data_IF_417456522323
#
_entry.id   IF_417456522323
#
_cell.length_a   1.000
_cell.length_b   1.000
_cell.length_c   1.000
_cell.angle_alpha   90.00
_cell.angle_beta   90.00
_cell.angle_gamma   90.00
#
_symmetry.space_group_name_H-M   'P 1'
#
loop_
_entity.id
_entity.type
_entity.pdbx_description
1 polymer ?
#
# COMPACT_ATOMS: atom_id res chain seq x y z
N UNK A 1 19.38 2.93 2.68
CA UNK A 1 17.90 3.78 2.84
C UNK A 1 16.53 2.78 2.97
N UNK A 2 16.31 3.42 3.88
CA UNK A 2 14.86 2.38 4.32
C UNK A 2 13.19 2.71 3.10
N UNK A 3 13.33 1.82 2.53
CA UNK A 3 11.78 2.16 1.24
C UNK A 3 10.43 2.33 1.81
N UNK A 4 10.32 1.58 2.85
CA UNK A 4 8.76 1.85 3.34
C UNK A 4 9.02 1.30 4.92
N UNK A 5 8.52 1.44 6.00
CA UNK A 5 8.43 1.42 7.02
C UNK A 5 6.73 1.51 7.91
N UNK A 6 6.24 0.19 8.10
CA UNK A 6 4.91 -0.02 8.57
C UNK A 6 4.65 -0.10 9.68
N UNK A 7 4.45 1.08 10.63
CA UNK A 7 4.21 0.49 11.98
C UNK A 7 2.93 1.02 12.52
N UNK A 8 1.65 1.43 11.70
CA UNK A 8 0.46 1.27 11.51
C UNK A 8 -0.34 0.03 11.70
N UNK A 9 0.04 -1.43 11.37
CA UNK A 9 -0.28 -2.27 11.42
C UNK A 9 0.78 -3.13 12.34
N UNK A 10 1.83 -3.10 11.75
CA UNK A 10 2.56 -3.72 13.00
C UNK A 10 3.73 -3.04 13.92
N UNK A 11 2.81 -3.64 15.50
CA UNK A 11 3.00 -2.96 16.70
C UNK A 11 4.24 -3.18 17.63
N UNK A 12 5.22 -3.55 16.60
CA UNK A 12 6.44 -3.94 17.71
C UNK A 12 7.26 -2.49 18.00
N UNK A 13 7.40 -1.88 17.01
CA UNK A 13 8.18 -0.86 17.25
C UNK A 13 7.79 0.34 18.23
N UNK A 14 6.27 0.55 18.17
CA UNK A 14 5.35 1.30 19.13
C UNK A 14 5.17 0.54 21.09
N UNK A 15 4.96 -0.57 20.67
CA UNK A 15 4.68 -1.18 21.98
C UNK A 15 6.61 -0.83 22.51
N UNK A 16 7.54 -1.26 22.06
CA UNK A 16 8.97 -1.27 22.51
C UNK A 16 9.16 -0.07 22.88
N UNK A 17 8.81 1.18 22.09
CA UNK A 17 9.77 2.49 22.53
C UNK A 17 8.49 2.54 24.01
N UNK A 18 7.23 2.03 23.97
CA UNK A 18 6.17 2.80 24.56
C UNK A 18 7.12 1.36 26.38
N UNK A 19 6.94 0.89 26.24
CA UNK A 19 7.47 -0.27 27.55
C UNK A 19 8.56 0.33 28.09
N UNK A 20 9.41 0.08 27.27
CA UNK A 20 11.29 0.76 27.53
C UNK A 20 11.32 2.37 27.63
N UNK A 21 10.43 3.30 27.67
CA UNK A 21 10.54 4.37 27.64
C UNK A 21 11.34 4.95 26.31
N UNK A 22 11.55 4.09 25.46
CA UNK A 22 12.59 5.20 24.21
C UNK A 22 12.61 5.89 24.15
N UNK A 23 13.78 6.92 23.44
CA UNK A 23 13.93 8.41 23.08
C UNK A 23 14.00 7.65 21.73
N UNK A 24 13.70 8.92 21.17
CA UNK A 24 13.57 9.12 19.21
C UNK A 24 15.03 8.81 18.63
N UNK A 25 16.31 9.06 19.44
CA UNK A 25 17.47 8.39 19.31
C UNK A 25 17.72 6.66 19.68
N UNK A 26 17.15 6.88 20.85
CA UNK A 26 17.24 4.96 20.56
C UNK A 26 16.21 4.50 20.02
N UNK A 27 15.07 5.05 19.39
CA UNK A 27 13.97 4.11 18.23
C UNK A 27 14.62 4.39 17.22
N UNK A 28 15.43 5.37 16.36
CA UNK A 28 16.16 5.80 15.17
C UNK A 28 17.27 4.66 15.42
N UNK A 29 18.33 4.46 15.79
CA UNK A 29 19.39 3.78 16.25
C UNK A 29 18.26 1.79 16.00
N UNK A 30 17.49 1.77 16.76
CA UNK A 30 16.41 0.41 16.92
C UNK A 30 16.10 0.07 15.53
N UNK A 31 15.77 0.94 14.73
CA UNK A 31 15.07 0.70 13.29
C UNK A 31 16.36 0.66 12.01
N UNK A 32 17.08 1.52 12.32
CA UNK A 32 18.47 1.12 11.51
C UNK A 32 18.96 -0.25 11.62
N UNK A 33 19.34 -0.79 12.87
CA UNK A 33 19.47 -1.78 13.03
C UNK A 33 18.72 -2.91 12.46
N UNK A 34 17.84 -2.79 13.05
CA UNK A 34 16.44 -3.76 12.28
C UNK A 34 16.66 -3.95 11.09
N UNK A 35 16.68 -2.79 10.30
CA UNK A 35 16.92 -2.64 8.91
C UNK A 35 17.83 -3.19 8.90
N UNK A 36 19.31 -3.43 9.11
CA UNK A 36 20.18 -3.66 8.45
C UNK A 36 20.32 -5.42 8.60
N UNK A 37 19.85 -6.21 9.72
CA UNK A 37 19.27 -7.13 10.24
C UNK A 37 18.82 -7.64 8.44
N UNK A 38 17.77 -6.88 8.38
CA UNK A 38 16.77 -7.71 7.17
C UNK A 38 17.74 -7.52 6.36
N UNK A 39 18.55 -6.27 5.76
CA UNK A 39 19.47 -6.40 4.34
C UNK A 39 20.25 -7.77 4.74
N UNK A 40 20.71 -8.51 5.39
CA UNK A 40 21.69 -9.86 5.80
C UNK A 40 20.67 -10.99 5.55
N UNK A 41 19.59 -10.93 5.86
CA UNK A 41 18.71 -11.82 5.80
C UNK A 41 18.61 -12.00 4.17
N UNK A 42 17.79 -10.87 3.65
CA UNK A 42 17.59 -10.99 2.06
C UNK A 42 18.61 -11.27 1.05
N UNK A 43 19.90 -10.76 1.69
CA UNK A 43 21.02 -11.16 1.14
C UNK A 43 21.33 -12.47 1.10
N UNK A 44 21.39 -13.26 2.28
CA UNK A 44 21.40 -14.82 2.17
C UNK A 44 20.17 -15.97 1.84
N UNK A 45 19.52 -14.96 1.23
CA UNK A 45 17.78 -15.84 0.20
C UNK A 45 18.06 -15.26 -1.26
N UNK A 46 19.49 -14.58 -1.22
CA UNK A 46 19.86 -13.74 -2.83
C UNK A 46 18.59 -12.82 -3.51
N UNK A 47 18.33 -12.04 -2.41
CA UNK A 47 17.11 -10.84 -2.82
C UNK A 47 17.54 -9.58 -2.32
N UNK A 48 17.99 -9.23 -4.06
CA UNK A 48 18.47 -7.64 -4.14
C UNK A 48 17.30 -6.57 -3.53
N UNK A 49 17.86 -5.99 -1.66
CA UNK A 49 16.64 -5.25 -1.63
C UNK A 49 16.38 -4.00 -2.41
N UNK A 50 17.34 -3.36 -3.21
CA UNK A 50 17.18 -2.11 -3.81
C UNK A 50 16.31 -2.91 -5.35
N UNK A 51 16.31 -3.62 -5.54
CA UNK A 51 15.79 -4.19 -6.82
C UNK A 51 13.76 -4.54 -6.56
N UNK A 52 13.60 -3.92 -5.16
CA UNK A 52 12.40 -4.33 -4.44
C UNK A 52 11.88 -2.57 -4.33
N UNK A 53 12.58 -1.53 -4.53
CA UNK A 53 12.14 -0.11 -4.49
C UNK A 53 10.94 -0.08 -4.95
N UNK A 54 10.34 -0.66 -6.55
CA UNK A 54 9.19 -0.60 -7.00
C UNK A 54 7.89 -0.63 -6.54
N UNK A 55 7.93 -1.93 -5.59
CA UNK A 55 7.49 -2.77 -5.00
C UNK A 55 7.35 -2.01 -3.65
N UNK A 56 8.08 -1.06 -3.21
CA UNK A 56 8.02 -0.68 -1.79
C UNK A 56 7.25 0.62 -1.51
N UNK A 57 7.62 1.29 -2.59
CA UNK A 57 7.67 2.88 -2.65
C UNK A 57 6.21 3.76 -3.47
N UNK A 58 5.67 4.29 -3.08
CA UNK A 58 4.29 4.68 -4.22
C UNK A 58 4.96 5.20 -4.91
N UNK A 59 4.17 5.19 -6.54
CA UNK A 59 4.46 5.31 -7.96
C UNK A 59 4.53 6.53 -7.53
N UNK A 60 6.26 6.94 -8.61
CA UNK A 60 6.26 8.36 -8.91
C UNK A 60 6.22 8.37 -10.39
N UNK A 61 6.20 7.11 -11.35
CA UNK A 61 6.02 7.53 -12.72
C UNK A 61 4.82 7.71 -13.21
N UNK A 62 4.56 8.16 -14.10
CA UNK A 62 3.21 8.37 -14.63
C UNK A 62 2.95 6.78 -15.49
N UNK A 63 3.49 6.69 -16.10
CA UNK A 63 3.63 5.08 -16.54
C UNK A 63 2.52 3.63 -16.09
N UNK A 64 3.23 4.09 -14.10
CA UNK A 64 2.44 3.12 -13.69
C UNK A 64 1.36 3.08 -12.65
N UNK A 65 0.71 2.73 -12.74
CA UNK A 65 -0.45 2.67 -11.73
C UNK A 65 -0.98 1.96 -10.52
N UNK A 66 -1.31 2.17 -9.13
CA UNK A 66 -1.82 1.33 -8.65
C UNK A 66 -2.89 0.83 -8.71
N UNK A 67 -3.55 0.01 -8.73
CA UNK A 67 -5.39 -0.60 -9.25
C UNK A 67 -5.81 -1.49 -8.05
N UNK A 68 -7.27 -1.76 -8.21
CA UNK A 68 -7.38 -3.12 -7.63
C UNK A 68 -8.21 -3.62 -8.58
N UNK A 69 -8.30 -4.97 -8.11
CA UNK A 69 -8.82 -5.83 -9.13
C UNK A 69 -10.15 -6.28 -8.05
N UNK A 70 -11.36 -6.15 -8.45
CA UNK A 70 -12.81 -6.59 -7.39
C UNK A 70 -13.46 -7.70 -7.96
N UNK A 71 -13.44 -8.99 -7.16
CA UNK A 71 -14.20 -9.94 -7.43
C UNK A 71 -15.62 -10.55 -6.39
N UNK A 72 -16.28 -10.99 -7.05
CA UNK A 72 -17.96 -11.14 -6.26
C UNK A 72 -17.52 -12.64 -5.88
N UNK A 73 -17.05 -12.74 -4.28
CA UNK A 73 -17.12 -14.14 -4.03
C UNK A 73 -18.53 -14.95 -3.86
N UNK A 74 -19.50 -14.04 -4.15
CA UNK A 74 -20.78 -14.97 -4.25
C UNK A 74 -21.33 -15.81 -6.01
N UNK A 75 -20.52 -16.03 -6.06
CA UNK A 75 -19.95 -15.93 -7.55
C UNK A 75 -18.99 -17.15 -8.05
N UNK A 76 -18.40 -17.53 -6.93
CA UNK A 76 -17.15 -18.22 -6.57
C UNK A 76 -17.85 -19.71 -5.66
N UNK A 77 -17.87 -20.91 -6.05
CA UNK A 77 -18.38 -21.80 -5.41
C UNK A 77 -17.15 -22.65 -4.21
N UNK A 78 -15.79 -22.07 -4.52
CA UNK A 78 -14.89 -22.52 -3.27
C UNK A 78 -14.64 -22.10 -2.63
N UNK A 79 -14.80 -22.61 -0.83
CA UNK A 79 -15.24 -22.03 0.09
C UNK A 79 -13.71 -21.19 0.16
N UNK A 80 -12.37 -21.50 -0.41
CA UNK A 80 -11.37 -20.41 -0.46
C UNK A 80 -11.03 -19.95 -1.50
N UNK A 81 -12.34 -18.87 -1.94
CA UNK A 81 -12.53 -17.92 -3.20
C UNK A 81 -11.15 -17.52 -3.24
N UNK A 82 -10.32 -16.79 -2.63
CA UNK A 82 -9.03 -16.49 -2.67
C UNK A 82 -7.95 -17.21 -3.62
N UNK A 83 -8.06 -18.93 -3.29
CA UNK A 83 -7.00 -19.56 -4.29
C UNK A 83 -8.02 -19.68 -6.07
N UNK A 84 -9.16 -20.06 -5.72
CA UNK A 84 -9.85 -19.64 -7.11
C UNK A 84 -9.38 -18.42 -7.87
N UNK A 85 -9.05 -17.22 -7.17
CA UNK A 85 -8.94 -15.99 -8.00
C UNK A 85 -7.78 -16.12 -8.63
N UNK A 86 -6.63 -16.24 -7.60
CA UNK A 86 -4.97 -15.97 -7.79
C UNK A 86 -4.88 -17.73 -9.02
N UNK A 87 -5.59 -18.38 -8.49
CA UNK A 87 -5.50 -19.45 -9.91
C UNK A 87 -6.21 -18.83 -10.94
N UNK A 88 -6.92 -17.56 -11.26
CA UNK A 88 -6.80 -17.33 -12.70
C UNK A 88 -5.94 -16.56 -12.79
N UNK A 89 -5.63 -15.34 -11.63
CA UNK A 89 -5.00 -14.38 -11.75
C UNK A 89 -3.15 -14.33 -11.88
N UNK A 90 -2.62 -15.45 -11.19
CA UNK A 90 -1.18 -15.88 -11.11
C UNK A 90 -0.69 -16.24 -12.51
N UNK A 91 -1.18 -16.53 -13.50
CA UNK A 91 -0.72 -17.23 -14.84
C UNK A 91 -0.93 -15.63 -15.75
N UNK A 92 -1.62 -14.66 -15.59
CA UNK A 92 -1.55 -13.41 -16.16
C UNK A 92 -0.57 -12.89 -15.89
N UNK A 93 -0.02 -12.78 -14.53
CA UNK A 93 1.07 -12.30 -13.99
C UNK A 93 1.99 -11.55 -14.82
N UNK A 94 2.68 -10.60 -15.49
CA UNK A 94 3.75 -10.21 -15.64
C UNK A 94 4.70 -11.00 -15.15
N UNK A 95 5.85 -11.59 -15.73
CA UNK A 95 6.98 -12.31 -14.77
C UNK A 95 8.48 -11.24 -14.84
N UNK A 96 8.60 -10.33 -15.41
CA UNK A 96 10.09 -8.79 -15.19
C UNK A 96 9.31 -8.05 -14.36
N UNK A 97 7.82 -7.94 -13.98
CA UNK A 97 7.82 -6.99 -13.21
C UNK A 97 8.35 -6.82 -11.79
N UNK A 98 8.18 -6.08 -10.88
CA UNK A 98 8.04 -5.66 -9.51
C UNK A 98 6.62 -4.93 -8.85
N UNK A 99 6.49 -5.38 -7.91
CA UNK A 99 5.11 -5.21 -7.39
C UNK A 99 4.61 -5.40 -6.15
N UNK A 100 4.15 -5.12 -5.26
CA UNK A 100 3.49 -5.72 -4.06
C UNK A 100 2.26 -5.91 -4.11
N UNK A 101 1.79 -7.03 -3.76
CA UNK A 101 0.06 -7.13 -3.75
C UNK A 101 -0.27 -7.10 -2.21
N UNK A 102 -1.49 -6.82 -2.40
CA UNK A 102 -1.98 -6.84 -1.22
C UNK A 102 -3.31 -7.07 -1.24
N UNK A 103 -4.11 -7.95 -0.25
CA UNK A 103 -5.31 -8.50 -0.24
C UNK A 103 -6.28 -8.57 0.52
N UNK A 104 -7.79 -8.72 0.71
CA UNK A 104 -8.37 -8.60 1.71
C UNK A 104 -9.89 -8.72 1.15
N UNK A 105 -10.81 -8.59 2.05
CA UNK A 105 -12.13 -8.83 1.69
C UNK A 105 -12.94 -6.93 2.03
N UNK A 106 -13.87 -6.80 1.36
CA UNK A 106 -14.63 -5.19 1.51
C UNK A 106 -15.45 -5.26 2.36
N UNK A 107 -14.48 -5.29 4.03
CA UNK A 107 -15.31 -5.63 5.06
C UNK A 107 -15.96 -3.87 5.31
N UNK A 108 -17.13 -4.12 5.98
CA UNK A 108 -17.47 -2.50 6.80
C UNK A 108 -16.75 -2.76 8.01
N UNK A 109 -15.65 -1.48 7.89
CA UNK A 109 -15.12 -1.22 9.40
C UNK A 109 -15.95 -0.10 9.82
N UNK A 110 -16.91 0.70 9.24
CA UNK A 110 -17.69 1.75 9.83
C UNK A 110 -18.75 1.70 10.45
N UNK A 111 -18.94 0.37 10.71
CA UNK A 111 -20.44 -0.31 11.41
C UNK A 111 -21.34 0.65 12.34
N UNK A 112 -20.83 1.67 12.95
CA UNK A 112 -21.34 2.36 13.92
C UNK A 112 -22.06 3.74 12.98
N UNK A 113 -21.50 3.58 11.56
CA UNK A 113 -22.37 4.86 10.90
C UNK A 113 -23.41 4.47 10.34
N UNK A 114 -24.38 4.88 10.46
CA UNK A 114 -25.94 4.94 9.86
C UNK A 114 -25.42 4.79 8.18
N UNK A 115 -26.02 3.39 7.76
CA UNK A 115 -25.86 3.23 6.18
C UNK A 115 -24.53 3.26 5.82
N UNK A 116 -24.09 2.54 6.86
CA UNK A 116 -22.72 2.09 6.00
C UNK A 116 -22.38 1.43 4.93
N UNK A 117 -23.12 0.56 4.76
CA UNK A 117 -23.48 -0.10 3.60
C UNK A 117 -23.49 0.22 2.53
N UNK A 118 -24.84 1.22 2.84
CA UNK A 118 -25.12 2.02 1.48
C UNK A 118 -23.74 3.06 0.85
N UNK A 119 -22.83 3.18 2.02
CA UNK A 119 -22.35 4.06 1.79
C UNK A 119 -20.68 3.72 0.95
N UNK A 120 -20.48 2.12 0.99
CA UNK A 120 -19.56 1.43 0.74
C UNK A 120 -19.75 1.28 -0.47
N UNK A 121 -21.15 0.72 -0.65
CA UNK A 121 -21.43 0.25 -2.37
C UNK A 121 -21.70 1.61 -3.40
N UNK A 122 -21.47 2.83 -2.30
CA UNK A 122 -21.38 4.00 -3.15
C UNK A 122 -20.21 4.13 -3.41
N UNK A 123 -19.00 3.97 -2.85
CA UNK A 123 -17.89 4.52 -2.87
C UNK A 123 -17.40 3.02 -3.59
N UNK A 124 -17.30 2.36 -3.54
CA UNK A 124 -17.18 0.80 -4.44
C UNK A 124 -17.64 0.99 -6.06
N UNK A 125 -18.75 1.67 -6.25
CA UNK A 125 -19.57 1.99 -7.42
C UNK A 125 -18.88 3.10 -8.50
N UNK A 126 -18.65 3.84 -7.49
CA UNK A 126 -18.42 5.38 -7.85
C UNK A 126 -16.70 5.27 -8.61
N UNK A 127 -15.86 4.08 -8.04
CA UNK A 127 -14.55 3.84 -8.04
C UNK A 127 -14.10 3.03 -9.43
N UNK A 128 -15.05 1.91 -9.23
CA UNK A 128 -14.82 0.61 -10.14
C UNK A 128 -15.20 1.12 -11.42
N UNK A 129 -14.58 0.36 -12.53
CA UNK A 129 -14.64 0.50 -13.73
C UNK A 129 -15.51 -1.00 -14.12
N UNK A 130 -16.48 -1.16 -14.37
CA UNK A 130 -17.57 -2.62 -14.23
C UNK A 130 -17.11 -3.42 -15.38
N UNK A 131 -17.02 -4.96 -15.41
CA UNK A 131 -16.48 -5.30 -15.98
C UNK A 131 -17.31 -7.11 -16.30
N UNK A 132 -17.78 -7.16 -15.58
CA UNK A 132 -18.92 -8.17 -15.48
C UNK A 132 -20.27 -7.51 -14.02
N UNK A 133 -21.21 -7.89 -14.51
CA UNK A 133 -22.49 -7.71 -13.67
C UNK A 133 -21.99 -8.34 -12.10
N UNK A 134 -22.71 -8.03 -11.53
CA UNK A 134 -22.33 -8.17 -9.97
C UNK A 134 -23.78 -7.98 -9.08
N UNK A 135 -24.44 -7.99 -7.81
CA UNK A 135 -26.04 -7.71 -7.23
C UNK A 135 -25.10 -7.68 -5.79
N UNK A 136 -24.83 -6.22 -5.85
CA UNK A 136 -24.56 -5.82 -4.26
C UNK A 136 -25.52 -6.33 -2.85
N UNK A 137 -25.14 -7.19 -2.43
CA UNK A 137 -25.85 -7.83 -0.74
C UNK A 137 -25.08 -7.11 0.20
N UNK A 138 -23.94 -7.17 0.51
CA UNK A 138 -23.35 -6.47 1.42
C UNK A 138 -22.20 -6.82 1.22
N UNK A 139 -21.08 -5.47 1.73
CA UNK A 139 -19.91 -5.07 1.20
C UNK A 139 -18.55 -6.47 1.40
N UNK A 140 -18.56 -7.28 2.18
CA UNK A 140 -17.63 -8.38 2.37
C UNK A 140 -17.88 -9.52 1.42
N UNK A 141 -19.00 -9.11 0.65
CA UNK A 141 -18.97 -10.13 -0.72
C UNK A 141 -17.85 -9.88 -1.79
N UNK A 142 -17.02 -8.72 -1.57
CA UNK A 142 -16.15 -8.79 -2.86
C UNK A 142 -15.06 -8.80 -2.08
N UNK A 143 -14.02 -9.88 -3.04
CA UNK A 143 -12.71 -9.74 -2.58
C UNK A 143 -11.83 -8.97 -3.10
N UNK A 144 -10.76 -8.42 -2.78
CA UNK A 144 -10.18 -7.33 -3.49
C UNK A 144 -8.19 -7.39 -2.84
N UNK A 145 -8.03 -7.48 -4.59
CA UNK A 145 -6.70 -7.95 -5.15
C UNK A 145 -6.09 -6.32 -5.25
N UNK A 146 -5.28 -5.96 -4.73
CA UNK A 146 -4.32 -4.22 -5.12
C UNK A 146 -3.26 -4.73 -5.22
N UNK A 147 -2.91 -4.15 -6.21
CA UNK A 147 -1.65 -4.39 -7.13
C UNK A 147 -0.84 -2.90 -7.15
N UNK A 148 0.49 -2.74 -6.57
CA UNK A 148 0.86 -1.28 -7.03
C UNK A 148 2.04 -1.36 -7.96
N UNK A 149 2.28 -0.12 -8.48
CA UNK A 149 3.11 -0.54 -10.07
C UNK A 149 3.00 -0.86 -11.11
N UNK A 150 1.44 -1.27 -11.45
CA UNK A 150 1.34 -2.19 -12.87
C UNK A 150 1.38 -0.74 -13.87
N UNK A 151 1.92 -1.73 -15.11
CA UNK A 151 1.63 -0.64 -16.35
C UNK A 151 0.22 -0.79 -17.16
N UNK A 152 0.37 -0.07 -17.78
CA UNK A 152 -1.30 -0.20 -18.96
C UNK A 152 -1.65 -1.24 -19.57
N UNK A 153 -0.62 -1.83 -20.01
CA UNK A 153 -0.32 -3.15 -20.74
C UNK A 153 -0.50 -4.10 -19.82
N UNK A 154 0.09 -3.80 -18.98
CA UNK A 154 -0.15 -5.55 -17.73
C UNK A 154 -1.61 -5.43 -17.03
N UNK A 155 -1.92 -4.40 -17.14
CA UNK A 155 -3.29 -4.58 -16.53
C UNK A 155 -4.23 -4.91 -17.70
N UNK A 156 -4.19 -4.62 -19.04
CA UNK A 156 -4.67 -4.50 -20.09
C UNK A 156 -4.60 -5.98 -20.13
N UNK A 157 -3.99 -6.64 -19.89
CA UNK A 157 -3.16 -8.64 -19.95
C UNK A 157 -4.55 -9.13 -19.08
N UNK A 158 -4.24 -8.38 -17.71
CA UNK A 158 -4.99 -9.26 -16.86
C UNK A 158 -6.16 -9.18 -17.44
N UNK A 159 -6.98 -7.87 -17.53
CA UNK A 159 -8.58 -7.32 -17.76
C UNK A 159 -8.58 -8.72 -18.81
N UNK A 160 -7.60 -8.69 -19.92
CA UNK A 160 -7.92 -9.66 -21.14
C UNK A 160 -8.59 -11.20 -20.61
N UNK A 161 -7.66 -11.20 -19.47
CA UNK A 161 -7.79 -12.84 -18.76
C UNK A 161 -9.00 -13.58 -18.03
N UNK A 162 -9.22 -12.11 -17.57
CA UNK A 162 -9.82 -12.16 -16.27
C UNK A 162 -11.80 -11.91 -16.76
N UNK A 163 -11.85 -11.43 -18.10
CA UNK A 163 -13.16 -10.67 -18.43
C UNK A 163 -14.34 -11.91 -18.47
N UNK A 164 -13.53 -13.40 -18.52
CA UNK A 164 -15.06 -14.53 -19.04
C UNK A 164 -14.74 -14.83 -17.38
N UNK A 165 -14.50 -14.50 -16.60
CA UNK A 165 -14.20 -15.42 -15.28
C UNK A 165 -15.42 -14.10 -14.62
N UNK A 166 -16.56 -14.74 -14.73
CA UNK A 166 -18.06 -14.00 -13.95
C UNK A 166 -17.74 -13.83 -12.74
N UNK A 167 -17.11 -13.96 -11.57
CA UNK A 167 -16.49 -13.38 -10.43
C UNK A 167 -15.51 -12.13 -10.44
N UNK A 168 -15.01 -11.74 -11.58
CA UNK A 168 -14.28 -10.72 -12.13
C UNK A 168 -15.71 -9.60 -12.12
N UNK A 169 -15.81 -8.85 -11.14
CA UNK A 169 -16.54 -7.74 -11.29
C UNK A 169 -15.87 -6.72 -12.08
N UNK A 170 -14.29 -6.34 -11.78
CA UNK A 170 -14.25 -5.15 -12.22
C UNK A 170 -13.05 -4.45 -11.27
N UNK A 171 -12.13 -3.17 -11.97
CA UNK A 171 -11.22 -2.81 -11.69
C UNK A 171 -11.20 -1.40 -11.18
N UNK A 172 -10.28 -0.70 -10.71
CA UNK A 172 -10.39 0.67 -10.21
C UNK A 172 -8.71 1.19 -10.35
N UNK A 173 -8.60 2.39 -10.58
CA UNK A 173 -7.27 3.05 -10.43
C UNK A 173 -7.24 3.77 -9.37
N UNK A 174 -6.32 3.60 -8.69
CA UNK A 174 -5.99 4.07 -7.29
C UNK A 174 -4.88 5.21 -7.46
N UNK A 175 -5.77 6.78 -7.51
CA UNK A 175 -5.55 7.78 -7.00
C UNK A 175 -4.97 8.55 -5.92
N UNK A 176 -4.20 9.06 -5.26
CA UNK A 176 -3.67 9.51 -4.13
C UNK A 176 -5.24 10.13 -3.11
N UNK A 177 -5.82 11.15 -4.11
CA UNK A 177 -6.74 11.53 -3.38
C UNK A 177 -8.10 10.73 -3.08
N UNK A 178 -8.14 9.42 -3.60
CA UNK A 178 -9.17 8.55 -3.49
C UNK A 178 -9.49 8.66 -2.05
N UNK A 179 -11.02 8.42 -1.59
CA UNK A 179 -11.62 7.64 -0.35
C UNK A 179 -11.54 6.86 -0.31
N UNK A 180 -11.76 6.17 -1.58
CA UNK A 180 -11.44 3.95 -2.05
C UNK A 180 -10.16 4.09 -1.23
N UNK A 181 -8.96 4.61 -2.14
CA UNK A 181 -7.76 4.19 -2.05
C UNK A 181 -7.40 4.44 -0.16
N UNK A 182 -7.88 5.28 0.45
CA UNK A 182 -7.94 5.24 1.68
C UNK A 182 -8.69 4.86 2.37
N UNK A 183 -9.48 4.41 2.32
CA UNK A 183 -10.84 3.14 2.63
C UNK A 183 -10.05 1.77 2.47
N UNK A 184 -9.07 1.35 1.39
CA UNK A 184 -8.85 -0.10 1.26
C UNK A 184 -7.67 -0.19 2.32
N UNK A 185 -6.76 0.85 2.35
CA UNK A 185 -5.71 0.86 3.17
C UNK A 185 -5.96 0.80 4.82
N UNK A 186 -7.19 0.51 5.18
CA UNK A 186 -7.41 -0.27 6.61
C UNK A 186 -7.88 -1.25 6.71
N UNK A 187 -8.20 -2.17 5.37
CA UNK A 187 -9.30 -3.29 5.24
C UNK A 187 -8.27 -4.61 4.57
N UNK A 188 -7.18 -4.00 4.35
CA UNK A 188 -6.43 -4.77 3.11
C UNK A 188 -5.09 -5.25 3.79
N UNK A 189 -4.84 -6.34 4.20
CA UNK A 189 -3.21 -7.35 3.94
C UNK A 189 -2.30 -7.52 3.21
N UNK A 190 -1.04 -7.10 3.77
CA UNK A 190 0.06 -7.86 2.70
C UNK A 190 -0.28 -9.22 2.57
N UNK A 191 -0.55 -9.44 1.03
CA UNK A 191 0.46 -10.72 0.41
C UNK A 191 1.18 -11.04 0.20
N UNK A 192 2.54 -9.92 -0.44
CA UNK A 192 3.76 -10.67 -1.47
C UNK A 192 4.45 -9.33 -2.08
N UNK A 193 5.77 -9.68 -1.71
CA UNK A 193 6.26 -8.68 -3.01
C UNK A 193 6.69 -9.56 -3.55
N UNK A 194 6.28 -9.15 -4.99
CA UNK A 194 6.69 -9.87 -6.40
C UNK A 194 8.11 -8.83 -6.59
N UNK A 195 9.08 -9.79 -7.27
CA UNK A 195 10.22 -9.21 -7.72
C UNK A 195 10.23 -10.47 -8.80
N UNK A 196 10.19 -9.30 -10.25
CA UNK A 196 10.15 -10.13 -11.36
C UNK A 196 9.96 -11.98 -11.15
N UNK A 197 9.97 -13.23 -11.32
CA UNK A 197 9.56 -14.76 -10.85
C UNK A 197 9.98 -14.87 -9.75
N UNK A 198 10.33 -14.37 -8.97
CA UNK A 198 10.07 -14.52 -7.52
C UNK A 198 9.25 -13.80 -6.38
N UNK A 199 8.47 -14.59 -5.45
CA UNK A 199 7.32 -14.07 -4.75
C UNK A 199 7.71 -14.05 -3.31
N UNK A 200 8.04 -13.27 -2.32
CA UNK A 200 8.40 -12.95 -1.47
C UNK A 200 7.78 -13.26 -0.46
N UNK A 201 7.02 -13.08 0.79
CA UNK A 201 6.04 -13.64 1.34
C UNK A 201 6.60 -13.49 3.07
N UNK A 202 5.55 -13.26 3.81
CA UNK A 202 5.88 -13.48 5.10
C UNK A 202 6.08 -14.97 5.78
N UNK A 203 6.94 -15.04 6.57
CA UNK A 203 6.44 -16.83 7.72
C UNK A 203 6.83 -16.12 9.09
N UNK A 204 6.00 -17.36 9.85
CA UNK A 204 6.08 -17.15 11.10
C UNK A 204 7.51 -16.73 11.87
N UNK A 205 7.51 -16.05 12.64
CA UNK A 205 8.42 -15.59 13.70
C UNK A 205 9.52 -16.94 14.22
N UNK A 206 8.51 -17.71 14.91
CA UNK A 206 9.38 -19.11 15.57
C UNK A 206 10.14 -19.92 14.19
N UNK A 207 10.21 -19.68 12.75
CA UNK A 207 10.39 -21.03 11.97
C UNK A 207 11.99 -20.31 11.65
N UNK A 208 12.92 -20.79 11.43
CA UNK A 208 14.06 -20.50 10.39
C UNK A 208 14.22 -19.87 9.81
N UNK A 209 15.41 -18.62 9.56
CA UNK A 209 15.48 -17.71 8.65
C UNK A 209 15.67 -18.21 7.27
N UNK A 210 16.45 -19.67 7.40
CA UNK A 210 17.21 -20.12 5.97
C UNK A 210 15.72 -21.03 5.33
N UNK A 211 14.82 -20.86 6.23
CA UNK A 211 13.53 -21.73 5.73
C UNK A 211 12.48 -20.72 4.56
N UNK A 212 12.05 -21.19 3.66
CA UNK A 212 11.28 -20.74 2.89
C UNK A 212 10.18 -21.32 2.69
N UNK A 213 8.80 -20.97 3.15
CA UNK A 213 7.57 -21.85 2.95
C UNK A 213 6.27 -20.87 2.31
N UNK A 214 5.72 -21.35 1.95
CA UNK A 214 4.23 -20.55 1.09
C UNK A 214 3.01 -20.86 2.33
N UNK A 215 3.20 -20.34 3.23
CA UNK A 215 2.23 -20.03 4.39
C UNK A 215 1.16 -19.50 3.35
N UNK A 216 0.80 -18.49 2.51
CA UNK A 216 -0.27 -18.02 1.75
C UNK A 216 -1.03 -19.00 1.06
N UNK A 217 -0.61 -20.12 0.76
CA UNK A 217 -1.11 -21.40 0.29
C UNK A 217 -2.02 -20.91 -1.18
N UNK A 218 -1.45 -19.79 -1.63
CA UNK A 218 -1.35 -19.64 -3.56
C UNK A 218 -0.37 -20.54 -4.32
N UNK A 219 -0.68 -20.92 -5.60
CA UNK A 219 -0.15 -21.88 -6.16
C UNK A 219 1.12 -21.10 -6.86
N UNK A 220 1.70 -20.13 -5.91
CA UNK A 220 2.68 -19.90 -7.00
C UNK A 220 3.75 -20.72 -7.43
N UNK A 221 4.16 -21.73 -7.68
CA UNK A 221 5.15 -22.24 -7.83
C UNK A 221 4.78 -23.20 -9.27
N UNK A 222 3.50 -23.61 -9.42
CA UNK A 222 3.30 -23.71 -9.96
C UNK A 222 2.49 -23.20 -11.21
N UNK A 223 2.45 -21.94 -11.20
CA UNK A 223 2.30 -21.02 -12.01
C UNK A 223 3.59 -20.37 -12.41
N UNK A 224 5.15 -21.17 -11.95
CA UNK A 224 6.29 -20.75 -12.37
C UNK A 224 6.74 -19.98 -11.84
N UNK A 225 6.71 -19.40 -10.72
CA UNK A 225 7.19 -18.41 -9.66
C UNK A 225 8.03 -19.37 -8.63
N UNK A 226 9.00 -18.18 -8.21
CA UNK A 226 10.16 -18.95 -6.97
C UNK A 226 9.68 -18.59 -5.48
N UNK A 227 9.54 -19.12 -4.88
CA UNK A 227 9.14 -18.58 -3.72
C UNK A 227 9.84 -18.35 -2.58
N UNK A 228 10.20 -17.57 -1.71
CA UNK A 228 11.05 -16.85 -0.53
C UNK A 228 10.24 -16.30 0.33
N UNK A 229 10.62 -16.50 1.94
CA UNK A 229 9.90 -15.98 2.92
C UNK A 229 10.88 -15.35 3.77
N UNK A 230 10.45 -14.34 4.48
CA UNK A 230 11.07 -13.76 5.39
C UNK A 230 10.45 -13.68 6.65
N UNK A 231 10.70 -13.79 7.74
CA UNK A 231 10.41 -13.86 9.01
C UNK A 231 9.38 -12.20 9.16
N UNK A 232 8.15 -12.87 9.56
CA UNK A 232 7.21 -11.87 9.57
C UNK A 232 7.05 -10.25 10.26
N UNK A 233 7.70 -9.96 11.10
CA UNK A 233 8.22 -9.08 12.08
C UNK A 233 9.21 -8.09 10.91
N UNK A 234 10.07 -8.46 10.73
CA UNK A 234 10.70 -8.05 9.48
C UNK A 234 9.92 -7.87 7.80
N UNK A 235 9.08 -8.57 7.65
CA UNK A 235 8.34 -8.63 6.60
C UNK A 235 7.78 -7.21 6.68
N UNK A 236 6.46 -7.62 7.67
CA UNK A 236 5.56 -6.60 7.83
C UNK A 236 5.90 -4.86 8.17
N UNK A 237 7.27 -4.84 9.11
CA UNK A 237 7.57 -3.93 9.03
C UNK A 237 8.01 -3.02 7.69
N UNK A 238 9.13 -4.08 7.24
CA UNK A 238 9.81 -3.19 6.19
C UNK A 238 9.65 -3.64 4.51
N UNK A 239 9.00 -4.76 4.08
CA UNK A 239 8.49 -4.92 2.97
C UNK A 239 7.06 -5.16 2.62
N UNK A 240 6.07 -4.59 3.95
CA UNK A 240 4.94 -4.11 3.98
C UNK A 240 4.71 -3.01 2.86
N UNK A 241 3.96 -3.11 1.44
CA UNK A 241 3.73 -1.58 1.53
C UNK A 241 2.38 -1.25 1.52
N UNK A 242 2.83 -0.08 1.78
CA UNK A 242 2.09 1.06 2.98
C UNK A 242 1.29 1.96 1.66
N UNK A 243 -0.23 1.62 1.59
CA UNK A 243 -1.00 1.94 0.93
C UNK A 243 -1.25 4.03 1.60
N UNK A 244 -1.07 4.53 0.17
CA UNK A 244 -1.35 5.92 1.12
C UNK A 244 -2.63 5.97 0.97
N UNK A 245 -3.02 7.00 2.30
CA UNK A 245 -3.97 7.24 2.62
C UNK A 245 -4.36 8.54 3.06
N UNK A 246 -5.49 9.49 2.72
CA UNK A 246 -6.07 10.70 3.22
C UNK A 246 -5.86 11.42 4.43
N UNK A 247 -6.07 10.17 5.84
CA UNK A 247 -5.88 10.38 7.02
C UNK A 247 -5.06 9.52 7.37
N UNK A 248 -3.58 9.98 7.46
CA UNK A 248 -2.33 9.13 7.80
C UNK A 248 -2.32 9.17 9.91
N UNK A 249 -1.92 7.76 10.18
CA UNK A 249 -1.56 7.79 11.66
C UNK A 249 -0.48 8.62 11.92
N UNK A 250 -1.07 9.15 13.08
CA UNK A 250 0.22 10.27 13.31
C UNK A 250 1.56 9.98 13.80
N UNK A 251 1.45 8.39 14.75
CA UNK A 251 2.65 7.71 15.74
C UNK A 251 2.68 6.79 14.43
N UNK A 252 2.54 6.43 13.32
CA UNK A 252 2.98 5.71 12.16
C UNK A 252 3.84 6.75 11.34
N UNK A 253 3.62 7.69 11.18
CA UNK A 253 4.36 9.16 10.72
C UNK A 253 5.52 9.09 11.38
N UNK A 254 5.20 9.71 13.00
CA UNK A 254 6.51 9.79 13.59
C UNK A 254 7.49 8.62 13.58
N UNK A 255 6.90 7.37 13.47
CA UNK A 255 7.96 6.14 13.15
C UNK A 255 8.70 6.72 11.79
N UNK A 256 7.87 6.70 11.21
CA UNK A 256 8.89 7.13 9.60
C UNK A 256 9.19 8.18 9.29
N UNK A 257 9.45 9.40 10.72
CA UNK A 257 10.89 10.16 10.89
C UNK A 257 11.97 9.56 11.49
N UNK A 258 11.43 9.01 12.47
CA UNK A 258 12.48 8.44 13.38
C UNK A 258 13.31 7.28 12.63
N UNK A 259 12.80 7.04 11.22
CA UNK A 259 13.32 6.06 10.41
C UNK A 259 14.74 6.84 9.78
N UNK A 260 14.27 7.95 9.53
CA UNK A 260 15.20 8.82 8.92
C UNK A 260 16.33 10.08 9.81
N UNK A 261 15.47 10.32 10.49
CA UNK A 261 16.22 11.22 11.63
C UNK A 261 16.53 10.70 13.09
N UNK A 262 17.58 11.17 13.59
CA UNK A 262 17.68 10.39 15.22
C UNK A 262 17.00 11.30 16.13
N UNK A 263 16.59 12.43 15.91
CA UNK A 263 15.57 13.61 16.69
C UNK A 263 14.16 13.89 15.87
N UNK A 264 12.91 13.53 16.27
CA UNK A 264 12.00 13.78 15.33
C UNK A 264 11.06 14.38 16.72
N UNK A 265 10.70 15.82 16.61
CA UNK A 265 9.89 16.10 17.87
C UNK A 265 8.38 16.38 17.77
N UNK A 266 8.01 16.90 16.78
CA UNK A 266 6.66 16.63 16.03
C UNK A 266 6.22 16.75 14.45
N UNK A 267 5.22 16.44 13.91
CA UNK A 267 4.79 16.82 12.90
C UNK A 267 4.33 17.93 12.60
N UNK A 268 3.33 19.06 13.60
CA UNK A 268 2.96 20.23 13.76
C UNK A 268 4.30 21.33 14.36
N UNK A 269 5.46 20.47 14.27
CA UNK A 269 6.95 21.48 14.17
C UNK A 269 7.41 21.60 13.11
N UNK A 270 7.29 20.51 12.05
CA UNK A 270 8.18 20.70 10.88
C UNK A 270 7.54 22.08 10.62
N UNK A 271 8.81 22.75 9.79
CA UNK A 271 8.27 24.04 8.91
C UNK A 271 8.54 23.57 7.81
N UNK A 272 7.47 23.52 6.55
CA UNK A 272 8.08 23.68 5.53
C UNK A 272 8.20 24.65 4.62
N UNK A 273 9.67 24.35 4.17
CA UNK A 273 10.86 25.21 3.79
C UNK A 273 10.33 24.97 1.92
N UNK A 274 9.84 26.18 1.11
CA UNK A 274 10.13 25.57 0.02
C UNK A 274 10.85 27.14 -0.70
N UNK A 275 11.70 26.63 -1.51
CA UNK A 275 13.04 27.25 -2.04
C UNK A 275 12.14 28.42 -3.20
N UNK A 276 12.57 29.97 -3.64
CA UNK A 276 11.86 30.72 -4.33
C UNK A 276 11.59 30.20 -5.42
N UNK A 277 12.93 29.63 -6.08
CA UNK A 277 12.43 28.87 -7.48
C UNK A 277 11.59 27.71 -7.54
N UNK A 278 11.49 27.01 -6.40
CA UNK A 278 10.25 26.04 -6.59
C UNK A 278 8.92 26.52 -5.98
N UNK A 279 9.00 27.80 -5.30
CA UNK A 279 7.64 28.33 -5.30
C UNK A 279 7.35 29.08 -6.24
N UNK A 280 7.92 29.50 -7.10
CA UNK A 280 7.65 30.22 -8.75
C UNK A 280 6.89 29.00 -9.57
N UNK A 281 7.70 27.60 -9.52
CA UNK A 281 6.61 26.64 -10.23
C UNK A 281 5.93 26.18 -9.70
N UNK A 282 5.61 25.94 -8.40
CA UNK A 282 4.51 25.39 -7.65
C UNK A 282 3.40 26.13 -8.25
N UNK A 283 3.57 27.46 -8.10
CA UNK A 283 2.74 28.98 -8.52
C UNK A 283 2.20 29.15 -9.87
N UNK A 284 2.71 28.53 -11.03
CA UNK A 284 2.18 28.86 -11.93
C UNK A 284 1.05 27.60 -12.79
N UNK A 285 0.60 28.50 -13.19
CA UNK A 285 -0.89 28.22 -13.41
C UNK A 285 -0.87 27.24 -15.05
N UNK A 286 0.35 27.69 -15.90
CA UNK A 286 0.42 27.50 -17.34
C UNK A 286 1.17 26.01 -17.57
N UNK A 287 2.43 26.51 -16.47
CA UNK A 287 3.32 25.07 -16.67
C UNK A 287 3.76 24.08 -15.53
N UNK A 288 3.19 25.14 -13.88
CA UNK A 288 3.37 24.76 -13.04
C UNK A 288 2.17 23.78 -12.28
N UNK A 289 1.95 24.27 -10.76
CA UNK A 289 0.77 23.64 -10.23
C UNK A 289 -0.04 24.12 -9.62
N UNK A 290 -0.47 25.83 -10.22
CA UNK A 290 -0.74 26.80 -9.68
C UNK A 290 -2.38 26.40 -9.67
N UNK A 291 -2.68 25.76 -10.95
CA UNK A 291 -3.95 25.35 -11.24
C UNK A 291 -4.22 24.14 -9.88
N UNK A 292 -3.75 23.49 -9.48
CA UNK A 292 -4.17 22.67 -8.38
C UNK A 292 -4.46 23.65 -7.10
N UNK A 293 -3.49 24.60 -6.93
CA UNK A 293 -3.30 25.08 -5.54
C UNK A 293 -4.50 26.10 -5.24
N UNK A 294 -5.04 26.80 -6.83
CA UNK A 294 -6.29 27.55 -6.66
C UNK A 294 -7.73 26.52 -6.24
N UNK A 295 -7.48 25.49 -6.94
CA UNK A 295 -8.91 24.36 -6.55
C UNK A 295 -8.63 23.81 -5.40
N UNK A 296 -7.79 24.18 -4.42
CA UNK A 296 -7.68 23.16 -2.77
C UNK A 296 -7.97 24.72 -2.36
N UNK A 297 -7.70 26.17 -2.45
CA UNK A 297 -8.58 26.90 -1.88
C UNK A 297 -7.69 27.48 -1.57
N UNK A 298 -6.41 27.78 -1.77
CA UNK A 298 -4.62 28.45 -1.11
C UNK A 298 -4.34 29.91 -2.26
N UNK A 299 -4.96 30.41 -1.96
CA UNK A 299 -4.53 32.11 -2.39
C UNK A 299 -3.35 32.08 -2.46
N UNK A 300 -2.87 32.57 -3.87
CA UNK A 300 -1.71 33.13 -4.47
C UNK A 300 -0.86 34.05 -3.78
N UNK A 301 -1.15 35.06 -2.63
CA UNK A 301 -1.22 36.47 -1.92
C UNK A 301 -0.13 35.97 -0.32
N UNK A 302 -0.52 34.53 -0.18
CA UNK A 302 0.01 34.32 1.70
C UNK A 302 0.81 32.99 1.29
N UNK A 303 2.39 33.32 1.00
CA UNK A 303 3.35 31.95 1.07
C UNK A 303 3.44 31.83 2.69
N UNK A 304 3.52 32.63 3.56
CA UNK A 304 3.04 32.88 5.56
C UNK A 304 2.16 32.10 5.68
N UNK A 305 0.82 31.84 5.07
CA UNK A 305 -0.64 31.11 5.71
C UNK A 305 -0.46 29.86 5.02
N UNK A 306 0.58 29.37 3.57
CA UNK A 306 0.18 28.47 3.10
C UNK A 306 1.20 27.51 4.20
N UNK A 307 2.76 27.89 5.13
CA UNK A 307 3.37 27.14 6.05
C UNK A 307 2.69 27.25 7.07
N UNK A 308 1.92 27.96 7.37
CA UNK A 308 1.02 27.89 9.05
C UNK A 308 0.04 27.12 8.92
N UNK A 309 -0.69 26.88 7.51
CA UNK A 309 -1.90 26.03 7.86
C UNK A 309 -2.22 24.72 6.96
N UNK A 310 -0.67 25.01 6.30
CA UNK A 310 -0.89 23.48 5.48
C UNK A 310 -0.87 22.17 6.29
N UNK A 311 -0.25 22.19 7.73
CA UNK A 311 -0.11 21.21 8.48
C UNK A 311 -1.57 21.16 9.26
N UNK A 312 -2.11 22.44 10.01
CA UNK A 312 -3.46 22.14 10.26
C UNK A 312 -4.79 21.88 9.72
N UNK A 313 -4.85 22.58 8.55
CA UNK A 313 -5.96 22.59 7.73
C UNK A 313 -6.44 21.00 7.02
N UNK A 314 -5.44 19.91 7.62
CA UNK A 314 -6.42 18.06 7.04
C UNK A 314 -6.46 17.51 8.30
N UNK A 315 -7.26 18.33 9.51
CA UNK A 315 -7.29 17.42 10.55
C UNK A 315 -8.89 17.56 10.80
N UNK A 316 -9.67 17.83 9.83
CA UNK A 316 -11.13 18.11 10.20
C UNK A 316 -11.56 18.38 8.89
#
# INVERSE_FOLDING_TARGET
MIYTINTATNVMFPVIKSVFKLSDEEVYRMINNEHSKLLDKLQKKGINYSELKRALIPNQKKENNEVCLVFDTMQIKEDFYGNEVFDKLLPLMDKDSTYSVLIGDYIDILGEVKDSQKMLFQNLKESIELVNETIFRYSNQYFIVYINSITDGQLSSIIGGLKEYKAFTGYAFLRTDSKFKSYLSYILSDLCVKNKNTVICSHPSDLDDNTNINQKGYHFEENGFRLKSINEDYYGTFLSYKIETILPDPEDVSFSFNALFPRFDSMEKLALDIPEGKWGYINDEEKGKGKILHTIGFDYQKKKKFFRNGIQKKLW
#
